data_IF_428178884890
#
_entry.id   IF_428178884890
#
_cell.length_a   1.000
_cell.length_b   1.000
_cell.length_c   1.000
_cell.angle_alpha   90.00
_cell.angle_beta   90.00
_cell.angle_gamma   90.00
#
_symmetry.space_group_name_H-M   'P 1'
#
loop_
_entity.id
_entity.type
_entity.pdbx_description
1 polymer ?
#
# COMPACT_ATOMS: atom_id res chain seq x y z
N UNK A 1 -16.98 -1.69 8.40
CA UNK A 1 -15.88 -2.04 8.39
C UNK A 1 -14.89 -1.32 8.11
N UNK A 2 -13.97 -0.47 9.12
CA UNK A 2 -13.17 0.72 9.13
C UNK A 2 -12.00 0.43 7.84
N UNK A 3 -11.58 1.43 6.81
CA UNK A 3 -10.55 1.73 5.97
C UNK A 3 -9.57 1.79 6.26
N UNK A 4 -8.17 1.35 5.61
CA UNK A 4 -6.94 2.18 6.47
C UNK A 4 -6.46 2.78 5.30
N UNK A 5 -5.93 4.53 5.34
CA UNK A 5 -4.84 4.52 4.34
C UNK A 5 -3.91 4.21 4.40
N UNK A 6 -3.38 3.85 3.65
CA UNK A 6 -1.69 3.52 3.40
C UNK A 6 -1.04 3.51 2.41
N UNK A 7 0.18 3.76 2.79
CA UNK A 7 1.11 4.25 1.76
C UNK A 7 1.26 2.95 0.32
N UNK A 8 1.47 4.38 -0.76
CA UNK A 8 1.14 2.82 -1.75
C UNK A 8 2.49 2.57 -2.09
N UNK A 9 3.80 3.09 -1.49
CA UNK A 9 4.74 2.50 -1.62
C UNK A 9 4.68 0.97 -0.93
N UNK A 10 3.91 1.02 0.32
CA UNK A 10 4.26 -0.52 1.01
C UNK A 10 3.60 -1.26 0.10
N UNK A 11 2.87 -1.08 -0.89
CA UNK A 11 2.14 -2.30 -1.74
C UNK A 11 2.51 -2.40 -2.86
N UNK A 12 4.14 -2.32 -2.77
CA UNK A 12 4.83 -3.05 -3.88
C UNK A 12 4.74 -1.50 -5.17
N UNK A 13 4.06 -0.67 -5.36
CA UNK A 13 4.57 0.39 -6.10
C UNK A 13 5.73 1.47 -6.05
N UNK A 14 6.43 1.82 -7.09
CA UNK A 14 7.24 2.43 -7.14
C UNK A 14 7.32 3.55 -7.12
N UNK A 15 6.69 4.01 -6.24
CA UNK A 15 6.47 5.83 -5.96
C UNK A 15 7.37 6.53 -5.16
N UNK A 16 8.06 5.62 -4.52
CA UNK A 16 9.59 6.39 -3.79
C UNK A 16 10.38 7.27 -4.67
N UNK A 17 11.20 8.65 -3.71
CA UNK A 17 12.09 9.39 -4.57
C UNK A 17 12.90 8.47 -5.41
N UNK A 18 13.19 7.66 -4.87
CA UNK A 18 14.50 6.72 -5.54
C UNK A 18 13.93 5.44 -6.53
N UNK A 19 12.69 5.78 -6.24
CA UNK A 19 12.15 4.63 -7.51
C UNK A 19 11.77 3.04 -6.91
N UNK A 20 12.02 3.10 -5.96
CA UNK A 20 12.20 2.30 -5.16
C UNK A 20 10.24 1.60 -4.84
N UNK A 21 10.44 0.15 -4.07
CA UNK A 21 9.37 0.23 -3.16
C UNK A 21 9.01 -0.50 -2.27
N UNK A 22 8.42 -0.99 -1.30
CA UNK A 22 8.51 -2.23 0.13
C UNK A 22 7.64 -3.15 -0.15
N UNK A 23 7.73 -3.79 0.48
CA UNK A 23 6.96 -5.49 0.79
C UNK A 23 7.86 -6.71 -0.84
N UNK A 24 7.13 -7.62 -0.68
CA UNK A 24 5.59 -7.91 -0.45
C UNK A 24 5.40 -7.68 0.78
N UNK A 25 4.29 -7.72 1.74
CA UNK A 25 3.43 -8.34 2.66
C UNK A 25 2.14 -8.44 2.87
N UNK A 26 2.11 -10.12 3.71
CA UNK A 26 0.73 -10.78 2.94
C UNK A 26 0.20 -10.15 4.15
N UNK A 27 -0.08 -9.54 5.17
CA UNK A 27 -1.44 -8.83 5.50
C UNK A 27 -1.53 -7.90 4.71
N UNK A 28 -0.97 -7.27 4.39
CA UNK A 28 -1.19 -5.75 3.17
C UNK A 28 -2.08 -6.43 2.09
N UNK A 29 -1.70 -7.61 1.66
CA UNK A 29 -2.37 -8.08 0.37
C UNK A 29 -3.50 -8.60 0.71
N UNK A 30 -3.99 -9.44 2.28
CA UNK A 30 -5.33 -9.77 2.55
C UNK A 30 -6.24 -8.67 2.83
N UNK A 31 -5.67 -7.45 3.48
CA UNK A 31 -6.43 -6.55 3.41
C UNK A 31 -6.71 -5.83 1.99
N UNK A 32 -6.08 -5.83 0.87
CA UNK A 32 -6.33 -5.43 -0.44
C UNK A 32 -7.33 -6.29 -0.93
N UNK A 33 -7.34 -7.87 -1.05
CA UNK A 33 -8.07 -8.49 -1.26
C UNK A 33 -9.68 -8.54 -0.42
N UNK A 34 -9.55 -7.85 1.40
CA UNK A 34 -10.67 -7.51 1.59
C UNK A 34 -11.47 -6.20 1.62
N UNK A 35 -10.31 -5.91 0.63
CA UNK A 35 -11.21 -3.81 -0.09
C UNK A 35 -10.69 -3.03 0.93
N UNK A 36 -10.29 -3.27 2.12
CA UNK A 36 -10.40 -1.92 3.38
C UNK A 36 -8.99 -1.00 3.08
N UNK A 37 -8.34 -1.33 2.17
CA UNK A 37 -7.12 -0.52 1.88
C UNK A 37 -6.93 0.45 0.85
N UNK A 38 -7.50 1.59 1.33
CA UNK A 38 -7.15 3.34 0.66
C UNK A 38 -5.61 3.36 0.02
N UNK A 39 -5.10 3.62 -0.92
CA UNK A 39 -3.49 3.51 -1.32
C UNK A 39 -3.46 5.30 -1.35
N UNK A 40 -2.32 5.69 -0.78
CA UNK A 40 -2.07 7.11 -1.06
C UNK A 40 -0.45 7.30 -1.19
N UNK A 41 -0.16 8.16 -2.23
CA UNK A 41 1.14 8.76 -2.21
C UNK A 41 0.76 10.71 -1.90
N UNK A 42 0.89 11.18 -0.99
CA UNK A 42 0.61 12.56 -0.73
C UNK A 42 1.53 13.30 -1.99
N UNK A 43 2.70 13.70 -1.82
CA UNK A 43 3.78 13.65 -3.17
C UNK A 43 2.71 13.47 -4.55
#
# INVERSE_FOLDING_TARGET
MEKLLVSRCLLGHRVRYDGGAHGPYDLLQRWQDEGRIVPLCPE
#
